data_IF_939578912982
#
_entry.id   IF_939578912982
#
_cell.length_a   1.000
_cell.length_b   1.000
_cell.length_c   1.000
_cell.angle_alpha   90.00
_cell.angle_beta   90.00
_cell.angle_gamma   90.00
#
_symmetry.space_group_name_H-M   'P 1'
#
loop_
_entity.id
_entity.type
_entity.pdbx_description
1 polymer ?
#
# COMPACT_ATOMS: atom_id res chain seq x y z
N UNK A 1 -41.32 -5.17 26.96
CA UNK A 1 -40.43 -5.70 25.50
C UNK A 1 -40.61 -4.96 24.60
N UNK A 2 -40.09 -3.14 24.96
CA UNK A 2 -40.04 -2.76 23.92
C UNK A 2 -38.20 -1.86 23.86
N UNK A 3 -37.94 -2.18 25.30
CA UNK A 3 -36.59 -1.53 25.39
C UNK A 3 -35.28 -2.50 24.95
N UNK A 4 -35.81 -4.04 24.59
CA UNK A 4 -34.67 -4.46 24.17
C UNK A 4 -34.28 -4.21 22.65
N UNK A 5 -35.02 -4.03 21.84
CA UNK A 5 -35.03 -3.86 20.65
C UNK A 5 -33.90 -2.52 20.10
N UNK A 6 -34.16 -1.77 20.72
CA UNK A 6 -33.08 -0.30 20.89
C UNK A 6 -31.44 -0.70 21.08
N UNK A 7 -31.35 -2.00 21.71
CA UNK A 7 -29.90 -2.15 22.14
C UNK A 7 -29.33 -2.98 21.08
N UNK A 8 -29.92 -3.40 20.08
CA UNK A 8 -29.31 -4.38 19.03
C UNK A 8 -29.02 -3.66 18.26
N UNK A 9 -29.27 -2.07 17.69
CA UNK A 9 -29.40 -1.26 16.89
C UNK A 9 -28.16 -0.58 16.55
N UNK A 10 -27.04 -0.06 18.00
CA UNK A 10 -25.90 0.31 18.34
C UNK A 10 -25.02 -0.66 17.92
N UNK A 11 -25.08 -2.11 17.53
CA UNK A 11 -24.09 -3.14 17.64
C UNK A 11 -23.53 -3.12 16.27
N UNK A 12 -24.64 -2.19 15.40
CA UNK A 12 -24.29 -2.50 13.71
C UNK A 12 -23.50 -1.62 13.39
N UNK A 13 -23.37 -0.39 14.07
CA UNK A 13 -22.64 1.11 13.28
C UNK A 13 -21.38 0.85 13.44
N UNK A 14 -20.66 0.32 13.79
CA UNK A 14 -18.78 0.05 14.37
C UNK A 14 -17.91 -0.76 13.33
N UNK A 15 -18.95 -1.42 12.39
CA UNK A 15 -17.86 -1.86 11.52
C UNK A 15 -17.47 -0.62 10.52
N UNK A 16 -16.58 -0.37 10.96
CA UNK A 16 -15.46 0.60 10.06
C UNK A 16 -14.98 -0.50 9.18
N UNK A 17 -15.42 -1.20 7.79
CA UNK A 17 -15.54 -2.13 7.65
C UNK A 17 -13.93 -1.26 6.27
N UNK A 18 -12.55 -1.39 6.56
CA UNK A 18 -11.93 -1.56 5.84
C UNK A 18 -11.91 -2.03 4.04
N UNK A 19 -12.51 -0.87 3.41
CA UNK A 19 -13.38 -1.32 2.46
C UNK A 19 -12.31 -1.05 1.38
N UNK A 20 -12.01 -2.16 1.03
CA UNK A 20 -11.38 -2.37 -0.24
C UNK A 20 -11.80 -1.51 -1.68
N UNK A 21 -10.74 -0.94 -2.21
CA UNK A 21 -11.15 0.24 -2.92
C UNK A 21 -10.89 -0.39 -4.85
N UNK A 22 -11.49 0.11 -5.78
CA UNK A 22 -10.97 -0.35 -7.56
C UNK A 22 -9.39 -0.11 -7.24
N UNK A 23 -8.67 -1.18 -7.86
CA UNK A 23 -7.23 -0.80 -8.30
C UNK A 23 -7.72 -0.22 -9.74
N UNK A 24 -7.66 1.36 -9.62
CA UNK A 24 -7.04 1.74 -10.78
C UNK A 24 -6.22 2.85 -10.94
N UNK A 25 -5.84 3.76 -11.85
CA UNK A 25 -5.17 4.63 -11.76
C UNK A 25 -5.34 5.76 -10.96
N UNK A 26 -6.71 6.31 -10.93
CA UNK A 26 -6.45 7.26 -9.73
C UNK A 26 -7.02 6.95 -8.70
N UNK A 27 -6.89 6.33 -8.21
CA UNK A 27 -7.05 5.56 -6.91
C UNK A 27 -5.14 5.66 -6.32
N UNK A 28 -4.63 4.98 -7.11
CA UNK A 28 -3.46 4.63 -6.89
C UNK A 28 -2.32 5.88 -7.34
N UNK A 29 -2.79 7.01 -7.79
CA UNK A 29 -1.98 8.19 -8.45
C UNK A 29 -2.31 9.00 -6.57
N UNK A 30 -0.92 9.08 -5.89
CA UNK A 30 -0.83 10.15 -5.19
C UNK A 30 0.44 9.61 -4.19
N UNK A 31 0.99 10.35 -3.03
CA UNK A 31 1.98 9.68 -2.17
C UNK A 31 1.97 8.86 -1.18
N UNK A 32 2.61 7.86 -1.25
CA UNK A 32 2.15 5.94 -0.69
C UNK A 32 3.34 6.41 0.71
N UNK A 33 3.39 6.62 1.95
CA UNK A 33 4.44 6.39 2.79
C UNK A 33 4.82 5.38 3.44
N UNK A 34 5.76 4.88 3.71
CA UNK A 34 6.32 3.38 4.29
C UNK A 34 5.47 3.59 5.74
N UNK A 35 4.80 2.61 6.10
CA UNK A 35 4.06 2.13 7.42
C UNK A 35 4.52 1.23 8.63
N UNK A 36 4.85 -0.02 7.86
CA UNK A 36 5.33 -1.25 7.86
C UNK A 36 5.50 -2.44 7.23
N UNK A 37 5.42 -3.57 7.79
CA UNK A 37 6.24 -4.87 6.85
C UNK A 37 4.88 -6.00 6.57
N UNK A 38 5.08 -6.70 6.62
CA UNK A 38 4.50 -7.94 6.71
C UNK A 38 5.38 -9.12 6.00
N UNK A 39 6.04 -9.92 7.32
CA UNK A 39 7.00 -10.52 6.77
C UNK A 39 7.08 -11.71 8.29
N UNK A 40 7.08 -13.32 7.47
CA UNK A 40 7.39 -14.65 8.54
C UNK A 40 8.31 -14.33 9.53
N UNK A 41 8.97 -13.11 9.68
CA UNK A 41 10.17 -13.19 10.52
C UNK A 41 10.30 -12.96 11.54
N UNK A 42 11.08 -13.20 13.08
CA UNK A 42 10.75 -12.46 14.10
C UNK A 42 10.39 -11.09 14.31
N UNK A 43 10.12 -10.84 15.45
CA UNK A 43 9.71 -9.32 15.95
C UNK A 43 11.38 -8.42 15.73
N UNK A 44 12.10 -8.76 16.33
CA UNK A 44 13.30 -8.28 16.17
C UNK A 44 14.01 -7.62 14.89
N UNK A 45 13.88 -9.04 13.81
CA UNK A 45 14.08 -8.93 12.56
C UNK A 45 12.98 -7.93 11.77
N UNK A 46 12.13 -7.78 12.12
CA UNK A 46 10.87 -6.77 11.30
C UNK A 46 11.25 -5.29 11.95
N UNK A 47 11.53 -5.59 13.35
CA UNK A 47 12.04 -3.94 14.15
C UNK A 47 13.05 -3.55 12.91
N UNK A 48 14.48 -3.92 13.00
CA UNK A 48 15.34 -3.99 11.74
C UNK A 48 15.09 -3.31 10.80
N UNK A 49 14.09 -4.04 9.97
CA UNK A 49 13.15 -3.88 8.58
C UNK A 49 12.50 -2.66 8.76
N UNK A 50 11.95 -2.22 9.33
CA UNK A 50 10.91 -1.30 9.75
C UNK A 50 11.88 -0.13 10.02
N UNK A 51 12.86 -0.22 11.07
CA UNK A 51 13.62 1.36 11.19
C UNK A 51 14.54 1.60 9.65
N UNK A 52 15.35 0.44 8.82
CA UNK A 52 15.60 0.21 7.44
C UNK A 52 14.74 1.50 6.66
N UNK A 53 13.74 0.68 6.64
CA UNK A 53 13.17 1.52 5.25
C UNK A 53 12.07 2.51 6.36
N UNK A 54 12.27 3.30 7.24
CA UNK A 54 11.58 4.67 7.65
C UNK A 54 12.12 5.76 6.78
N UNK A 55 11.00 6.48 6.67
CA UNK A 55 11.07 7.91 5.50
C UNK A 55 10.84 7.38 3.80
N UNK A 56 10.98 6.26 3.69
CA UNK A 56 11.20 5.35 2.47
C UNK A 56 9.29 6.14 2.08
N UNK A 57 9.58 6.46 0.45
CA UNK A 57 8.16 6.57 -0.06
C UNK A 57 8.13 6.67 -1.69
N UNK A 58 6.63 5.98 -1.92
CA UNK A 58 6.54 5.68 -3.93
C UNK A 58 5.09 6.85 -3.77
N UNK A 59 5.61 7.56 -4.64
CA UNK A 59 4.51 9.14 -5.79
C UNK A 59 4.21 8.53 -6.49
N UNK A 60 3.06 7.92 -7.42
CA UNK A 60 2.51 7.89 -8.43
C UNK A 60 1.79 8.70 -9.08
N UNK A 61 1.98 9.58 -9.96
CA UNK A 61 1.49 10.66 -10.84
C UNK A 61 0.69 10.24 -11.69
N UNK A 62 -0.51 10.81 -11.78
CA UNK A 62 -1.82 10.69 -13.18
C UNK A 62 -1.11 10.48 -14.78
N UNK A 63 0.23 11.12 -14.73
CA UNK A 63 0.84 11.58 -15.93
C UNK A 63 1.95 10.41 -16.14
N UNK A 64 1.31 9.31 -15.77
CA UNK A 64 2.40 8.15 -15.84
C UNK A 64 4.01 8.21 -15.00
N UNK A 65 4.45 9.21 -14.53
CA UNK A 65 5.54 9.38 -13.71
C UNK A 65 5.28 8.84 -12.63
N UNK A 66 6.68 8.76 -11.66
CA UNK A 66 6.89 7.97 -10.16
C UNK A 66 7.96 8.46 -9.63
N UNK A 67 7.86 8.61 -8.41
CA UNK A 67 9.09 8.97 -7.80
C UNK A 67 9.44 8.03 -6.23
N UNK A 68 10.23 7.15 -6.31
CA UNK A 68 10.88 6.20 -5.43
C UNK A 68 11.91 7.24 -4.11
N UNK A 69 11.28 7.35 -3.28
CA UNK A 69 12.18 8.26 -2.16
C UNK A 69 12.82 6.72 -1.26
N UNK A 70 14.22 6.38 -1.22
CA UNK A 70 14.75 5.46 -0.47
C UNK A 70 16.37 5.69 -0.56
N UNK A 71 16.90 6.06 0.60
CA UNK A 71 18.00 6.48 0.60
C UNK A 71 18.70 8.08 -0.24
N UNK A 72 18.04 7.42 -1.30
CA UNK A 72 18.06 8.19 -2.98
C UNK A 72 16.61 8.55 -3.44
N UNK A 73 16.25 9.61 -3.95
CA UNK A 73 15.27 9.90 -5.19
C UNK A 73 15.39 9.09 -6.63
N UNK A 74 14.98 8.00 -6.90
CA UNK A 74 14.42 7.79 -7.99
C UNK A 74 13.40 8.15 -8.92
N UNK A 75 13.43 8.58 -9.84
CA UNK A 75 12.64 9.18 -10.58
C UNK A 75 12.14 8.41 -11.82
N UNK A 76 11.00 7.68 -12.37
CA UNK A 76 10.64 6.82 -13.78
C UNK A 76 9.71 6.92 -14.00
N UNK A 77 9.26 5.89 -14.63
CA UNK A 77 7.59 6.00 -15.49
C UNK A 77 6.94 4.85 -15.03
N UNK A 78 5.92 4.84 -14.26
CA UNK A 78 5.15 3.26 -14.12
C UNK A 78 3.84 3.52 -14.92
N UNK A 79 3.30 1.70 -14.97
CA UNK A 79 2.11 1.14 -15.36
C UNK A 79 1.57 0.36 -14.72
N UNK A 80 -0.25 0.44 -14.64
CA UNK A 80 -0.97 -0.20 -14.07
C UNK A 80 -1.56 -1.53 -14.86
N UNK A 81 -1.40 -2.41 -14.71
CA UNK A 81 -2.43 -3.58 -15.29
C UNK A 81 -3.30 -4.26 -13.80
N UNK A 82 -4.73 -3.78 -13.90
CA UNK A 82 -5.54 -3.76 -13.09
C UNK A 82 -6.00 -5.63 -12.90
N UNK A 83 -6.24 -5.91 -14.25
CA UNK A 83 -6.43 -7.31 -14.25
C UNK A 83 -5.33 -8.69 -13.57
N UNK A 84 -4.25 -8.05 -13.49
CA UNK A 84 -3.02 -8.87 -12.69
C UNK A 84 -2.69 -8.44 -11.33
N UNK A 85 -3.64 -7.19 -11.11
CA UNK A 85 -2.97 -6.69 -9.71
C UNK A 85 -1.48 -6.11 -9.71
N UNK A 86 -1.10 -5.40 -10.56
CA UNK A 86 0.60 -5.52 -10.69
C UNK A 86 0.51 -3.96 -11.43
N UNK A 87 1.85 -2.97 -10.96
CA UNK A 87 2.48 -1.81 -10.78
C UNK A 87 3.57 -2.12 -11.41
N UNK A 88 3.87 -1.86 -13.07
CA UNK A 88 5.18 -1.97 -12.94
C UNK A 88 6.20 -0.58 -13.26
N UNK A 89 7.10 -0.53 -12.41
CA UNK A 89 8.01 1.03 -12.39
C UNK A 89 9.62 0.70 -13.41
N UNK A 90 9.77 1.73 -14.08
CA UNK A 90 10.92 1.62 -14.68
C UNK A 90 11.93 2.77 -14.90
N UNK A 91 13.10 2.83 -14.04
CA UNK A 91 13.54 3.91 -13.72
C UNK A 91 15.16 3.92 -13.82
N UNK A 92 16.68 4.76 -13.63
CA UNK A 92 17.69 4.54 -14.08
C UNK A 92 18.37 3.29 -13.61
N UNK A 93 17.30 2.35 -12.66
CA UNK A 93 18.47 0.81 -11.85
C UNK A 93 17.19 -0.44 -12.90
N UNK A 94 16.63 0.29 -13.81
CA UNK A 94 15.62 -0.65 -14.12
C UNK A 94 14.09 -0.92 -14.34
N UNK A 95 13.85 -2.32 -14.47
CA UNK A 95 12.35 -2.18 -14.05
C UNK A 95 12.21 -3.24 -12.72
N UNK A 96 11.31 -2.70 -11.78
CA UNK A 96 10.48 -3.36 -10.99
C UNK A 96 9.01 -3.34 -11.14
N UNK A 97 8.68 -4.87 -10.63
CA UNK A 97 7.07 -5.23 -10.81
C UNK A 97 6.90 -4.99 -8.99
N UNK A 98 5.56 -4.63 -9.02
CA UNK A 98 4.89 -4.34 -7.76
C UNK A 98 3.31 -4.86 -7.54
N UNK A 99 3.30 -6.09 -6.85
CA UNK A 99 2.45 -6.90 -6.96
C UNK A 99 1.31 -6.24 -5.62
N UNK A 100 -0.29 -5.88 -6.10
CA UNK A 100 -1.08 -5.22 -5.32
C UNK A 100 -1.64 -6.29 -4.56
N UNK A 101 -1.49 -6.30 -3.12
CA UNK A 101 -2.32 -7.21 -2.57
C UNK A 101 -3.66 -6.89 -2.01
N UNK A 102 -3.73 -5.77 -1.43
CA UNK A 102 -4.80 -5.11 -1.22
C UNK A 102 -4.51 -3.56 -1.39
N UNK A 103 -5.88 -2.46 -1.79
CA UNK A 103 -5.95 -1.57 -1.86
C UNK A 103 -7.22 -1.10 -1.02
N UNK A 104 -6.75 -0.47 0.01
CA UNK A 104 -8.01 0.53 0.48
C UNK A 104 -7.78 2.26 0.19
N UNK A 105 -8.70 2.83 1.35
CA UNK A 105 -8.97 4.50 1.15
C UNK A 105 -7.74 4.88 2.36
N UNK A 106 -6.80 4.02 3.36
CA UNK A 106 -5.88 4.12 4.48
C UNK A 106 -4.94 3.43 3.82
N UNK A 107 -4.90 2.61 3.00
CA UNK A 107 -3.20 1.84 2.64
C UNK A 107 -3.19 1.31 1.36
N UNK A 108 -2.14 0.75 1.06
CA UNK A 108 -1.46 -0.03 0.47
C UNK A 108 -0.98 -1.22 0.63
N UNK A 109 -0.93 -2.80 0.26
CA UNK A 109 -0.27 -3.44 1.06
C UNK A 109 0.29 -4.40 -0.54
N UNK A 110 1.79 -3.89 -0.50
CA UNK A 110 2.52 -4.09 -1.87
C UNK A 110 3.71 -5.43 -1.62
N UNK A 111 4.04 -5.86 -2.96
CA UNK A 111 5.70 -6.75 -2.59
C UNK A 111 5.99 -6.61 -3.67
N UNK A 112 7.20 -6.21 -3.88
CA UNK A 112 8.14 -6.22 -4.51
C UNK A 112 8.87 -7.12 -5.23
N UNK A 113 8.60 -7.34 -7.10
CA UNK A 113 9.21 -8.45 -7.49
C UNK A 113 8.33 -10.24 -6.79
N UNK A 114 9.21 -10.72 -7.24
CA UNK A 114 9.14 -11.84 -6.26
C UNK A 114 9.56 -12.03 -4.30
N UNK A 115 9.52 -10.83 -4.14
CA UNK A 115 9.69 -11.02 -2.98
C UNK A 115 8.24 -11.35 -1.69
N UNK A 116 8.36 -12.63 -1.07
CA UNK A 116 7.76 -12.66 -0.19
C UNK A 116 7.20 -11.79 0.89
N UNK A 117 8.42 -10.50 1.48
CA UNK A 117 7.67 -9.33 2.08
C UNK A 117 6.60 -8.78 1.18
N UNK A 118 5.84 -8.05 2.62
CA UNK A 118 4.79 -7.24 1.81
C UNK A 118 5.55 -6.29 2.58
N UNK A 119 4.73 -5.10 2.14
CA UNK A 119 5.11 -3.47 2.81
C UNK A 119 4.15 -2.65 2.92
N UNK A 120 3.64 -2.24 3.99
CA UNK A 120 2.15 -1.51 4.07
C UNK A 120 2.48 -0.17 3.70
N UNK A 121 2.08 0.52 3.01
CA UNK A 121 1.86 2.08 2.93
C UNK A 121 0.91 2.95 3.05
N UNK A 122 0.68 3.95 3.45
CA UNK A 122 -0.31 4.64 4.01
C UNK A 122 -0.47 6.27 2.73
N UNK A 123 -1.54 6.52 2.25
CA UNK A 123 -1.19 8.10 2.06
C UNK A 123 -1.12 8.91 2.49
N UNK A 124 -0.54 9.73 2.08
CA UNK A 124 -0.30 11.43 2.45
C UNK A 124 -0.54 12.43 1.95
#
# INVERSE_FOLDING_TARGET
>A
MKKLLLLLLVLVSQQTICQEIEINEKNLSKKWVFSDVINDKSEAENAEMREMLEGTSLTFREDKTYTFDFVSELNGTWTLDPAKKEITTKDRRGTNIWHIHSLTKEKAVLSRNDAQQKVIFKPE
#
